data_IF_706243785358
#
_entry.id   IF_706243785358
#
_cell.length_a   1.000
_cell.length_b   1.000
_cell.length_c   1.000
_cell.angle_alpha   90.00
_cell.angle_beta   90.00
_cell.angle_gamma   90.00
#
_symmetry.space_group_name_H-M   'P 1'
#
loop_
_entity.id
_entity.type
_entity.pdbx_description
1 polymer ?
#
# COMPACT_ATOMS: atom_id res chain seq x y z
N UNK A 1 42.15 -25.45 17.38
CA UNK A 1 41.38 -25.04 15.99
C UNK A 1 39.78 -24.54 16.66
N UNK A 2 39.57 -23.48 16.97
CA UNK A 2 38.10 -23.12 17.33
C UNK A 2 37.93 -21.60 16.26
N UNK A 3 38.07 -21.58 15.20
CA UNK A 3 37.88 -20.14 14.76
C UNK A 3 36.74 -20.28 13.70
N UNK A 4 36.52 -21.34 13.19
CA UNK A 4 35.83 -21.61 11.99
C UNK A 4 34.16 -21.77 12.13
N UNK A 5 33.79 -21.46 13.42
CA UNK A 5 32.42 -22.26 13.55
C UNK A 5 31.36 -20.57 13.69
N UNK A 6 32.40 -19.94 13.61
CA UNK A 6 31.19 -18.57 13.93
C UNK A 6 31.32 -17.90 12.58
N UNK A 7 31.76 -18.02 12.01
CA UNK A 7 31.75 -16.96 10.59
C UNK A 7 30.51 -17.58 9.49
N UNK A 8 29.82 -18.98 9.53
CA UNK A 8 28.55 -19.50 9.28
C UNK A 8 27.99 -18.86 9.52
N UNK A 9 27.32 -18.44 10.50
CA UNK A 9 26.39 -18.11 11.46
C UNK A 9 26.20 -16.34 11.14
N UNK A 10 26.89 -15.42 10.62
CA UNK A 10 27.02 -14.45 9.79
C UNK A 10 26.38 -14.43 8.75
N UNK A 11 26.62 -15.55 8.08
CA UNK A 11 26.77 -15.58 6.02
C UNK A 11 24.71 -15.31 6.25
N UNK A 12 24.25 -16.57 6.99
CA UNK A 12 22.97 -16.27 7.03
C UNK A 12 21.98 -15.04 7.58
N UNK A 13 22.36 -13.94 8.31
CA UNK A 13 22.01 -12.68 8.71
C UNK A 13 22.10 -11.74 7.77
N UNK A 14 22.80 -11.92 6.79
CA UNK A 14 23.01 -10.78 5.68
C UNK A 14 22.23 -10.91 4.37
N UNK A 15 21.49 -11.89 4.05
CA UNK A 15 20.68 -12.70 3.40
C UNK A 15 19.45 -11.63 3.09
N UNK A 16 18.88 -11.75 4.47
CA UNK A 16 17.42 -11.16 4.84
C UNK A 16 17.31 -9.34 4.93
N UNK A 17 18.46 -8.87 4.99
CA UNK A 17 18.70 -7.26 5.21
C UNK A 17 19.00 -6.94 3.57
N UNK A 18 19.11 -7.81 2.47
CA UNK A 18 19.84 -7.39 0.95
C UNK A 18 18.33 -7.55 0.19
N UNK A 19 17.47 -7.84 1.22
CA UNK A 19 15.94 -8.19 -0.34
C UNK A 19 15.01 -6.36 0.15
N UNK A 20 15.73 -5.78 1.02
CA UNK A 20 14.97 -4.54 0.75
C UNK A 20 15.76 -3.36 0.30
N UNK A 21 16.98 -3.76 0.51
CA UNK A 21 17.54 -2.42 -0.89
C UNK A 21 17.75 -3.28 -2.33
N UNK A 22 17.22 -3.97 -2.25
CA UNK A 22 16.79 -4.26 -3.86
C UNK A 22 15.54 -4.36 -4.28
N UNK A 23 14.29 -3.46 -3.60
CA UNK A 23 13.03 -2.92 -3.78
C UNK A 23 13.36 -1.75 -4.44
N UNK A 24 14.44 -1.02 -4.01
CA UNK A 24 15.02 0.67 -4.39
C UNK A 24 15.36 0.45 -5.76
N UNK A 25 16.09 -0.57 -6.34
CA UNK A 25 17.18 -0.53 -7.18
C UNK A 25 15.99 -1.01 -8.53
N UNK A 26 14.60 -1.07 -8.47
CA UNK A 26 13.43 -2.15 -9.47
C UNK A 26 13.12 -0.20 -9.63
N UNK A 27 12.63 0.61 -8.74
CA UNK A 27 12.07 1.90 -8.82
C UNK A 27 12.52 2.68 -10.19
N UNK A 28 13.98 3.04 -10.60
CA UNK A 28 15.15 3.38 -11.47
C UNK A 28 15.16 2.51 -12.46
N UNK A 29 14.61 1.23 -12.65
CA UNK A 29 14.74 0.56 -14.01
C UNK A 29 13.32 0.65 -14.58
N UNK A 30 12.15 1.06 -13.76
CA UNK A 30 10.73 1.46 -14.56
C UNK A 30 10.90 3.04 -15.01
N UNK A 31 11.85 3.59 -14.48
CA UNK A 31 11.67 5.13 -15.40
C UNK A 31 12.46 4.80 -16.46
N UNK A 32 13.44 4.21 -16.78
CA UNK A 32 14.06 3.93 -18.01
C UNK A 32 13.47 2.85 -18.57
N UNK A 33 12.51 1.93 -18.53
CA UNK A 33 11.56 1.22 -19.47
C UNK A 33 10.38 2.19 -20.05
N UNK A 34 9.97 3.59 -19.11
CA UNK A 34 8.79 4.48 -19.80
C UNK A 34 9.73 4.96 -20.82
N UNK A 35 10.98 5.62 -20.53
CA UNK A 35 11.37 6.38 -21.64
C UNK A 35 11.99 5.83 -22.98
N UNK A 36 11.96 4.17 -22.76
CA UNK A 36 12.43 3.80 -24.58
C UNK A 36 10.78 3.66 -24.80
N UNK A 37 9.79 3.04 -24.28
CA UNK A 37 8.42 2.75 -24.84
C UNK A 37 8.03 4.34 -25.67
N UNK A 38 8.57 5.48 -25.00
CA UNK A 38 7.99 6.85 -25.33
C UNK A 38 9.24 6.40 -26.66
N UNK A 39 10.36 6.33 -26.76
CA UNK A 39 11.14 6.39 -27.98
C UNK A 39 10.89 5.23 -29.43
N UNK A 40 9.45 4.44 -28.97
CA UNK A 40 8.93 3.82 -30.17
C UNK A 40 8.69 5.34 -31.09
N UNK A 41 8.99 4.28 -32.67
CA UNK A 41 8.24 5.02 -33.56
C UNK A 41 6.73 4.83 -33.40
N UNK A 42 6.34 6.27 -33.73
CA UNK A 42 4.68 6.67 -33.80
C UNK A 42 4.36 5.33 -35.16
N UNK A 43 3.45 4.58 -34.64
CA UNK A 43 3.31 3.69 -36.04
C UNK A 43 2.56 4.18 -37.61
N UNK A 44 3.50 3.95 -38.23
CA UNK A 44 3.33 4.85 -39.40
C UNK A 44 2.37 4.65 -40.41
N UNK A 45 1.18 5.53 -40.25
CA UNK A 45 -0.12 5.53 -40.81
C UNK A 45 -0.21 4.99 -42.37
N UNK A 46 0.25 4.46 -42.92
CA UNK A 46 0.45 4.18 -44.33
C UNK A 46 -0.54 2.79 -44.54
N UNK A 47 -1.00 2.15 -43.92
CA UNK A 47 -1.29 0.99 -44.64
C UNK A 47 -2.92 1.46 -44.80
N UNK A 48 -2.53 1.68 -46.03
CA UNK A 48 -3.68 1.45 -47.37
C UNK A 48 -4.92 0.76 -46.98
N UNK A 49 -6.27 1.73 -46.53
CA UNK A 49 -7.57 1.72 -46.68
C UNK A 49 -7.71 0.68 -48.23
N UNK A 50 -8.07 -0.24 -48.40
CA UNK A 50 -9.03 -0.74 -49.06
C UNK A 50 -10.37 -0.19 -49.19
N UNK A 51 -10.72 0.01 -50.24
CA UNK A 51 -12.35 0.79 -50.13
C UNK A 51 -13.22 0.32 -50.11
N UNK A 52 -13.34 0.01 -48.79
CA UNK A 52 -14.81 -0.43 -48.72
C UNK A 52 -15.77 0.88 -48.56
N UNK A 53 -16.49 0.92 -49.57
CA UNK A 53 -17.51 1.78 -50.15
C UNK A 53 -18.84 1.92 -48.94
N UNK A 54 -18.60 2.10 -47.46
CA UNK A 54 -19.52 1.85 -46.92
C UNK A 54 -20.54 3.39 -47.25
N UNK A 55 -21.94 2.89 -48.02
CA UNK A 55 -22.53 4.08 -47.80
C UNK A 55 -22.93 4.67 -46.39
N UNK A 56 -22.53 5.96 -46.52
CA UNK A 56 -22.69 6.76 -45.16
C UNK A 56 -24.08 7.20 -45.43
N UNK A 57 -25.01 6.84 -44.81
CA UNK A 57 -26.31 7.23 -44.55
C UNK A 57 -26.03 8.21 -43.81
N UNK A 58 -26.56 9.27 -44.04
CA UNK A 58 -26.66 10.67 -43.51
C UNK A 58 -27.70 10.59 -42.16
N UNK A 59 -27.93 10.35 -41.39
CA UNK A 59 -28.27 10.19 -40.15
C UNK A 59 -27.65 11.51 -39.69
N UNK A 60 -29.04 12.23 -39.48
CA UNK A 60 -28.60 13.52 -38.69
C UNK A 60 -28.18 13.36 -37.11
N UNK A 61 -27.00 13.68 -36.68
CA UNK A 61 -26.69 13.06 -35.45
C UNK A 61 -27.86 13.60 -34.14
N UNK A 62 -29.08 12.42 -34.01
CA UNK A 62 -29.73 12.60 -33.24
C UNK A 62 -29.03 13.00 -31.40
N UNK A 63 -28.93 13.45 -31.14
CA UNK A 63 -28.91 14.04 -29.84
C UNK A 63 -29.15 13.45 -29.20
N UNK A 64 -27.88 12.01 -28.50
CA UNK A 64 -28.73 11.20 -28.13
C UNK A 64 -29.22 12.20 -26.63
N UNK A 65 -30.03 11.71 -26.17
CA UNK A 65 -30.50 12.04 -24.88
C UNK A 65 -29.52 11.96 -23.96
N UNK A 66 -28.78 13.26 -23.39
CA UNK A 66 -28.18 12.95 -22.28
C UNK A 66 -29.29 12.44 -20.97
N UNK A 67 -28.87 11.27 -20.79
CA UNK A 67 -29.23 10.35 -19.83
C UNK A 67 -28.46 11.03 -18.87
N UNK A 68 -29.33 12.05 -18.46
CA UNK A 68 -28.54 12.57 -17.22
C UNK A 68 -28.63 11.49 -15.95
N UNK A 69 -27.48 11.03 -15.41
CA UNK A 69 -27.16 9.84 -14.57
C UNK A 69 -27.63 10.43 -13.08
N UNK A 70 -28.56 9.49 -12.75
CA UNK A 70 -29.58 9.60 -11.57
C UNK A 70 -28.81 10.60 -11.02
N UNK A 71 -28.88 11.77 -10.13
CA UNK A 71 -27.97 11.97 -9.33
C UNK A 71 -27.78 11.36 -8.16
N UNK A 72 -26.67 10.66 -7.94
CA UNK A 72 -26.39 9.42 -7.01
C UNK A 72 -26.65 10.60 -5.61
N UNK A 73 -27.93 10.38 -4.79
CA UNK A 73 -27.37 11.45 -3.43
C UNK A 73 -26.59 10.69 -2.50
N UNK A 74 -25.69 11.43 -2.25
CA UNK A 74 -24.59 10.88 -0.90
C UNK A 74 -25.31 11.00 0.33
N UNK A 75 -24.89 9.46 0.37
CA UNK A 75 -24.93 9.15 2.11
C UNK A 75 -24.43 9.67 3.40
N UNK A 76 -23.39 10.58 2.70
CA UNK A 76 -22.40 11.22 3.58
C UNK A 76 -21.51 12.03 3.25
N UNK A 77 -21.58 13.39 3.48
CA UNK A 77 -20.78 14.16 2.62
C UNK A 77 -19.65 15.15 3.85
N UNK A 78 -18.45 15.73 3.99
CA UNK A 78 -17.80 16.00 4.68
C UNK A 78 -17.37 16.83 3.97
N UNK A 79 -17.16 18.64 4.47
CA UNK A 79 -16.16 19.50 3.82
C UNK A 79 -15.10 19.95 4.80
N UNK A 80 -13.90 19.29 4.43
CA UNK A 80 -12.63 19.52 5.37
C UNK A 80 -11.89 20.89 4.34
N UNK A 81 -10.97 21.56 5.39
CA UNK A 81 -10.23 22.38 4.84
C UNK A 81 -8.65 22.28 5.04
N UNK A 82 -8.01 21.75 4.37
CA UNK A 82 -6.38 22.08 4.44
C UNK A 82 -5.42 23.41 4.81
N UNK A 83 -4.55 23.71 5.68
CA UNK A 83 -3.92 24.85 5.83
C UNK A 83 -2.09 24.32 5.30
N UNK A 84 -1.59 25.09 4.73
CA UNK A 84 -0.13 24.97 4.55
C UNK A 84 0.79 26.21 4.21
N UNK A 85 1.94 26.08 3.94
CA UNK A 85 2.97 27.29 3.69
C UNK A 85 3.40 27.23 2.26
N UNK A 86 2.79 25.98 1.24
CA UNK A 86 2.56 26.09 0.30
C UNK A 86 0.87 25.56 -0.30
N UNK A 87 0.87 25.38 -1.13
CA UNK A 87 -0.13 25.14 -1.58
C UNK A 87 -0.43 23.54 -2.04
N UNK A 88 0.41 23.09 -2.13
CA UNK A 88 0.78 21.49 -2.41
C UNK A 88 0.57 21.15 -0.64
N UNK A 89 1.48 21.61 0.37
CA UNK A 89 0.81 21.34 1.41
C UNK A 89 -0.12 21.40 2.41
N UNK A 90 -0.97 22.43 1.83
CA UNK A 90 -2.48 22.75 1.77
C UNK A 90 -3.03 21.32 1.34
N UNK A 91 -2.64 21.26 0.14
CA UNK A 91 -4.06 20.00 -0.12
C UNK A 91 -3.20 18.78 0.21
N UNK A 92 -2.31 18.41 0.49
CA UNK A 92 -1.83 17.40 1.18
C UNK A 92 -2.67 17.42 2.66
N UNK A 93 -2.22 18.59 3.64
CA UNK A 93 -2.93 18.48 4.99
C UNK A 93 -5.09 18.38 4.83
N UNK A 94 -5.24 18.68 3.81
CA UNK A 94 -6.59 18.74 3.40
C UNK A 94 -6.82 17.52 3.37
N UNK A 95 -6.38 16.71 2.44
CA UNK A 95 -6.64 15.15 2.07
C UNK A 95 -6.30 14.43 3.14
N UNK A 96 -5.20 15.01 3.74
CA UNK A 96 -5.22 13.90 4.89
C UNK A 96 -6.34 14.16 5.95
N UNK A 97 -6.74 15.48 6.67
CA UNK A 97 -8.42 15.56 7.48
C UNK A 97 -8.99 15.16 6.55
N UNK A 98 -9.69 15.14 5.26
CA UNK A 98 -10.57 13.93 4.90
C UNK A 98 -10.68 12.67 5.00
N UNK A 99 -9.66 12.42 4.63
CA UNK A 99 -8.70 10.83 5.12
C UNK A 99 -9.54 10.53 6.58
N UNK A 100 -9.11 11.13 7.33
CA UNK A 100 -9.59 11.45 8.97
C UNK A 100 -11.19 11.31 8.84
N UNK A 101 -11.59 12.30 8.51
CA UNK A 101 -12.74 11.77 8.37
C UNK A 101 -13.71 11.18 7.98
N UNK A 102 -13.65 10.80 6.73
CA UNK A 102 -13.73 9.23 6.21
C UNK A 102 -13.34 7.63 7.34
N UNK A 103 -12.20 7.78 8.00
CA UNK A 103 -12.21 7.05 8.92
C UNK A 103 -13.09 6.72 9.74
N UNK A 104 -13.55 7.95 10.56
CA UNK A 104 -14.40 8.68 11.53
C UNK A 104 -15.46 8.34 10.85
N UNK A 105 -16.04 8.19 10.18
CA UNK A 105 -17.40 7.73 9.48
C UNK A 105 -17.47 6.73 9.43
N UNK A 106 -16.19 5.32 8.55
CA UNK A 106 -16.45 4.22 8.61
C UNK A 106 -15.98 3.35 9.91
N UNK A 107 -15.50 3.72 10.65
CA UNK A 107 -15.75 3.67 11.87
C UNK A 107 -16.66 3.37 12.80
N UNK A 108 -17.72 4.17 12.90
CA UNK A 108 -19.22 4.55 13.48
C UNK A 108 -19.97 3.72 12.86
N UNK A 109 -20.02 3.07 11.54
CA UNK A 109 -20.97 1.84 11.14
C UNK A 109 -21.07 0.67 11.92
N UNK A 110 -21.97 0.19 11.33
CA UNK A 110 -22.12 -1.28 12.11
C UNK A 110 -22.26 -2.22 11.42
N UNK A 111 -21.45 -2.85 11.02
CA UNK A 111 -20.08 -3.30 11.30
C UNK A 111 -18.92 -2.34 11.41
N UNK A 112 -18.29 -2.52 12.73
CA UNK A 112 -17.15 -1.16 11.89
C UNK A 112 -16.33 -1.51 11.10
N UNK A 113 -15.75 -0.84 10.43
CA UNK A 113 -15.04 -0.90 9.02
C UNK A 113 -13.49 -0.22 9.68
N UNK A 114 -12.59 -1.66 9.73
CA UNK A 114 -11.35 -1.44 10.54
C UNK A 114 -10.50 -0.93 9.75
N UNK A 115 -10.81 -1.28 7.92
CA UNK A 115 -10.02 -0.96 7.12
C UNK A 115 -9.45 0.98 6.72
N UNK A 116 -8.62 1.14 6.46
CA UNK A 116 -8.01 2.41 6.24
C UNK A 116 -7.69 2.97 5.06
N UNK A 117 -8.88 3.87 3.90
CA UNK A 117 -8.58 3.80 2.48
C UNK A 117 -7.20 4.86 2.47
N UNK A 118 -6.44 4.16 1.65
CA UNK A 118 -4.80 5.46 1.35
C UNK A 118 -5.11 6.65 0.81
N UNK A 119 -4.29 7.59 0.96
CA UNK A 119 -5.09 8.95 0.66
C UNK A 119 -4.96 9.22 -1.15
N UNK A 120 -4.18 8.53 -1.99
CA UNK A 120 -5.07 8.35 -3.38
C UNK A 120 -6.07 7.59 -3.40
N UNK A 121 -6.77 7.14 -2.95
CA UNK A 121 -8.21 6.54 -3.02
C UNK A 121 -8.81 7.36 -2.52
N UNK A 122 -8.92 8.56 -1.49
CA UNK A 122 -9.87 9.63 -0.78
C UNK A 122 -9.42 10.89 -2.37
N UNK A 123 -8.26 11.14 -2.49
CA UNK A 123 -8.41 12.32 -4.10
C UNK A 123 -8.68 11.82 -5.11
N UNK A 124 -8.60 10.25 -5.32
CA UNK A 124 -9.44 10.10 -6.74
C UNK A 124 -11.07 9.66 -6.93
N UNK A 125 -11.14 9.08 -5.78
CA UNK A 125 -12.69 8.28 -5.44
C UNK A 125 -13.46 9.28 -4.48
N UNK A 126 -13.41 9.80 -3.36
CA UNK A 126 -13.96 10.41 -2.53
C UNK A 126 -14.09 12.03 -2.92
N UNK A 127 -13.36 12.66 -3.09
CA UNK A 127 -13.19 14.25 -3.91
C UNK A 127 -14.34 14.25 -4.79
N UNK A 128 -15.58 15.02 -4.93
CA UNK A 128 -15.87 15.52 -5.65
C UNK A 128 -16.17 17.19 -6.01
N UNK A 129 -15.99 17.97 -4.88
CA UNK A 129 -15.01 19.26 -5.35
C UNK A 129 -13.89 19.38 -4.60
N UNK A 130 -13.21 20.60 -5.38
CA UNK A 130 -11.93 21.10 -4.60
C UNK A 130 -11.95 22.32 -5.01
N UNK A 131 -11.89 23.18 -3.70
CA UNK A 131 -11.87 24.41 -4.27
C UNK A 131 -10.25 25.07 -3.49
N UNK A 132 -10.00 25.85 -4.50
CA UNK A 132 -8.53 26.21 -4.40
C UNK A 132 -8.68 27.93 -3.19
N UNK A 133 -8.87 28.49 -1.92
CA UNK A 133 -9.45 29.36 -1.54
C UNK A 133 -8.03 30.27 -1.87
N UNK A 134 -8.37 31.38 -1.79
CA UNK A 134 -7.67 32.68 -1.89
C UNK A 134 -7.07 32.77 -0.38
N UNK A 135 -5.24 33.05 -0.20
CA UNK A 135 -3.99 33.05 0.88
C UNK A 135 -4.55 33.89 1.82
N UNK A 136 -4.82 33.54 2.57
CA UNK A 136 -5.86 33.89 4.22
C UNK A 136 -4.37 34.66 4.62
N UNK A 137 -4.65 36.08 5.26
CA UNK A 137 -3.84 36.62 6.32
C UNK A 137 -4.10 36.22 7.83
N UNK A 138 -3.41 35.84 8.45
CA UNK A 138 -3.37 34.94 9.31
C UNK A 138 -2.16 35.97 10.59
N UNK A 139 -2.82 36.10 11.82
CA UNK A 139 -1.75 36.14 12.96
C UNK A 139 -0.83 35.43 12.73
N UNK A 140 0.53 36.07 12.30
CA UNK A 140 1.97 35.35 12.82
C UNK A 140 2.36 34.41 13.60
N UNK A 141 2.55 33.56 13.36
CA UNK A 141 2.71 32.03 14.39
C UNK A 141 3.84 31.39 13.97
N UNK A 142 4.42 30.46 15.07
CA UNK A 142 5.47 29.41 14.47
C UNK A 142 5.75 28.95 13.42
N UNK A 143 4.10 28.81 13.26
CA UNK A 143 3.99 27.49 12.02
C UNK A 143 4.25 28.51 10.51
N UNK A 144 3.57 29.73 10.41
CA UNK A 144 3.61 30.74 10.14
C UNK A 144 4.28 32.04 9.62
N UNK A 145 5.17 32.20 10.22
CA UNK A 145 5.95 33.47 10.35
C UNK A 145 5.70 35.03 9.76
N UNK A 146 5.13 34.15 8.03
CA UNK A 146 4.74 35.78 7.45
C UNK A 146 3.46 35.79 7.08
N UNK A 147 2.86 35.09 8.23
CA UNK A 147 1.01 35.24 8.06
C UNK A 147 0.22 35.00 6.97
N UNK A 148 0.97 34.76 6.57
CA UNK A 148 0.71 34.09 4.64
C UNK A 148 0.16 32.35 5.04
N UNK A 149 -1.29 32.25 4.98
CA UNK A 149 -1.68 30.59 4.89
C UNK A 149 -2.40 30.61 3.55
N UNK A 150 -1.67 29.20 2.97
CA UNK A 150 -2.70 28.99 1.96
C UNK A 150 -3.56 28.09 2.20
N UNK A 151 -4.77 28.28 1.74
CA UNK A 151 -6.10 27.52 1.88
C UNK A 151 -6.64 26.28 1.11
N UNK A 152 -6.54 25.00 1.18
CA UNK A 152 -7.37 24.45 0.37
C UNK A 152 -8.55 23.58 0.61
N UNK A 153 -9.93 23.54 0.25
CA UNK A 153 -10.82 23.12 1.07
C UNK A 153 -11.69 21.90 -0.05
N UNK A 154 -11.33 20.79 0.56
CA UNK A 154 -12.15 19.69 -0.19
C UNK A 154 -13.42 19.36 0.04
N UNK A 155 -14.54 18.72 -0.46
CA UNK A 155 -15.74 18.14 0.10
C UNK A 155 -15.63 16.53 -0.82
N UNK A 156 -15.31 15.93 0.27
CA UNK A 156 -15.77 14.30 0.14
C UNK A 156 -16.99 14.29 -0.03
N UNK A 157 -17.48 13.03 -0.55
CA UNK A 157 -18.67 12.53 -0.48
C UNK A 157 -18.68 10.42 -0.63
N UNK A 158 -19.41 9.94 0.22
CA UNK A 158 -20.06 8.39 0.45
C UNK A 158 -20.69 8.49 -0.33
N UNK A 159 -20.96 7.87 -1.65
CA UNK A 159 -22.21 7.44 -1.96
C UNK A 159 -22.27 5.64 -1.52
N UNK A 160 -23.90 4.79 -1.86
CA UNK A 160 -24.17 3.68 -1.88
C UNK A 160 -23.10 3.03 -2.43
N UNK A 161 -22.73 3.04 -3.71
CA UNK A 161 -21.63 2.18 -4.21
C UNK A 161 -20.27 2.51 -4.40
N UNK A 162 -19.87 3.24 -3.43
CA UNK A 162 -18.67 3.77 -2.99
C UNK A 162 -18.34 2.89 -1.48
N UNK A 163 -19.65 3.12 -0.63
CA UNK A 163 -19.54 2.11 0.85
C UNK A 163 -19.32 0.28 0.24
N UNK A 164 -20.37 0.05 -0.61
CA UNK A 164 -19.58 -1.37 -1.17
C UNK A 164 -18.43 -1.54 -1.42
N UNK A 165 -17.74 -0.35 -2.66
CA UNK A 165 -16.42 -1.08 -2.92
C UNK A 165 -15.52 -0.73 -1.50
N UNK A 166 -15.49 0.40 -0.74
CA UNK A 166 -14.97 0.35 0.54
C UNK A 166 -15.02 -1.42 1.16
N UNK A 167 -16.37 -1.73 1.53
CA UNK A 167 -16.62 -2.69 1.97
C UNK A 167 -15.54 -3.97 1.58
N UNK A 168 -15.72 -3.93 -0.13
CA UNK A 168 -15.38 -5.18 -0.57
C UNK A 168 -13.18 -5.05 -0.31
N UNK A 169 -12.94 -3.95 -0.43
CA UNK A 169 -11.69 -3.63 -0.20
C UNK A 169 -11.02 -3.91 1.14
N UNK A 170 -12.22 -3.73 2.34
CA UNK A 170 -11.85 -3.88 3.40
C UNK A 170 -11.49 -5.26 3.83
N UNK A 171 -12.44 -6.04 3.05
CA UNK A 171 -12.62 -7.79 3.17
C UNK A 171 -11.26 -8.34 2.55
N UNK A 172 -10.54 -7.42 1.20
CA UNK A 172 -9.40 -8.35 0.60
C UNK A 172 -8.50 -7.99 1.62
N UNK A 173 -8.24 -6.88 2.20
CA UNK A 173 -7.08 -6.58 2.80
C UNK A 173 -7.10 -7.51 4.21
N UNK A 174 -7.98 -7.60 4.53
CA UNK A 174 -8.38 -8.33 6.15
C UNK A 174 -7.90 -10.04 5.85
N UNK A 175 -8.26 -10.63 4.64
CA UNK A 175 -7.81 -11.87 4.15
C UNK A 175 -6.42 -12.24 3.73
N UNK A 176 -5.62 -11.00 3.02
CA UNK A 176 -4.35 -10.73 2.98
C UNK A 176 -3.56 -10.58 3.77
N UNK A 177 -4.17 -9.83 5.16
CA UNK A 177 -3.30 -10.28 6.59
C UNK A 177 -3.42 -11.53 7.20
N UNK A 178 -4.58 -12.04 7.16
CA UNK A 178 -4.50 -13.43 7.88
C UNK A 178 -3.83 -14.76 6.97
N UNK A 179 -3.52 -14.31 5.35
CA UNK A 179 -3.11 -15.00 4.62
C UNK A 179 -1.72 -15.49 5.09
N UNK A 180 -1.05 -13.67 5.18
CA UNK A 180 0.39 -13.23 5.59
C UNK A 180 0.92 -14.43 7.14
N UNK A 181 -0.28 -13.99 7.63
CA UNK A 181 -0.39 -14.54 9.34
C UNK A 181 -0.27 -16.36 9.16
N UNK A 182 -1.11 -17.01 8.47
CA UNK A 182 -0.71 -18.33 8.21
C UNK A 182 0.41 -18.73 7.21
N UNK A 183 0.97 -17.89 6.46
CA UNK A 183 2.13 -18.38 5.92
C UNK A 183 3.13 -18.21 6.58
N UNK A 184 3.61 -16.89 7.84
CA UNK A 184 4.60 -17.07 8.89
C UNK A 184 4.20 -18.07 9.98
N UNK A 185 3.03 -18.74 10.52
CA UNK A 185 3.36 -19.68 11.34
C UNK A 185 3.54 -21.01 10.09
N UNK A 186 2.84 -21.10 9.14
CA UNK A 186 3.76 -22.24 7.78
C UNK A 186 5.18 -22.59 8.22
N UNK A 187 5.93 -21.00 7.78
CA UNK A 187 7.12 -21.31 7.85
C UNK A 187 8.12 -21.22 9.05
N UNK A 188 7.45 -20.97 10.42
CA UNK A 188 8.15 -21.43 11.88
C UNK A 188 7.69 -22.67 11.91
N UNK A 189 6.46 -23.78 11.77
CA UNK A 189 6.78 -24.71 11.45
C UNK A 189 7.50 -25.71 10.96
N UNK A 190 7.78 -25.31 9.32
CA UNK A 190 8.82 -25.87 8.35
C UNK A 190 10.52 -25.56 9.52
N UNK A 191 10.29 -24.68 9.36
CA UNK A 191 11.93 -24.16 9.97
C UNK A 191 12.14 -25.59 10.85
N UNK A 192 11.14 -25.52 12.00
CA UNK A 192 11.20 -26.59 12.98
C UNK A 192 11.34 -27.76 12.76
N UNK A 193 10.72 -28.33 11.62
CA UNK A 193 11.12 -29.70 11.26
C UNK A 193 12.16 -30.07 10.63
N UNK A 194 12.39 -28.88 9.81
CA UNK A 194 14.01 -28.66 8.81
C UNK A 194 15.33 -28.57 10.29
N UNK A 195 15.19 -28.39 11.72
CA UNK A 195 16.10 -28.11 12.00
C UNK A 195 15.70 -30.30 12.88
N UNK A 196 14.62 -30.29 13.78
CA UNK A 196 14.71 -31.88 13.96
C UNK A 196 15.07 -32.67 12.62
N UNK A 197 14.62 -32.20 11.43
CA UNK A 197 15.11 -33.66 10.62
C UNK A 197 16.91 -33.33 10.35
N UNK A 198 17.30 -32.28 10.25
CA UNK A 198 19.00 -31.77 10.40
C UNK A 198 19.66 -32.53 11.54
N UNK A 199 18.87 -32.82 12.77
CA UNK A 199 19.45 -32.95 14.14
C UNK A 199 19.57 -34.28 14.01
N UNK A 200 18.23 -35.36 13.19
CA UNK A 200 18.95 -36.75 13.27
C UNK A 200 19.82 -37.02 12.33
N UNK A 201 19.82 -36.60 11.11
CA UNK A 201 20.99 -36.50 10.18
C UNK A 201 21.97 -36.41 11.02
N UNK A 202 22.36 -35.28 11.71
CA UNK A 202 23.62 -34.82 12.34
C UNK A 202 23.90 -35.93 13.31
N UNK A 203 23.39 -36.34 13.83
CA UNK A 203 23.15 -37.66 15.17
C UNK A 203 24.05 -38.79 14.66
N UNK A 204 23.38 -39.42 13.19
CA UNK A 204 23.50 -40.87 12.71
C UNK A 204 25.19 -40.44 12.51
N UNK A 205 25.55 -39.24 11.78
CA UNK A 205 27.26 -38.87 11.76
C UNK A 205 28.18 -38.90 12.56
N UNK A 206 27.59 -38.18 13.51
CA UNK A 206 28.37 -38.12 15.03
C UNK A 206 28.63 -39.19 15.92
N UNK A 207 28.04 -40.39 15.62
CA UNK A 207 28.20 -41.00 16.66
C UNK A 207 28.23 -40.92 18.10
N UNK A 208 27.07 -40.07 18.50
CA UNK A 208 26.73 -39.55 20.01
C UNK A 208 27.91 -38.63 20.77
N UNK A 209 29.12 -38.26 19.97
CA UNK A 209 29.64 -36.98 20.81
C UNK A 209 28.86 -35.68 20.76
N UNK A 210 28.23 -34.96 20.54
CA UNK A 210 27.28 -33.80 20.81
C UNK A 210 26.37 -33.01 21.33
N UNK A 211 26.27 -34.39 21.79
CA UNK A 211 24.77 -34.34 22.97
C UNK A 211 24.50 -33.12 23.44
N UNK A 212 25.86 -32.04 24.39
CA UNK A 212 26.69 -31.21 25.09
C UNK A 212 25.64 -29.70 24.31
N UNK A 213 26.82 -29.63 22.98
CA UNK A 213 26.34 -28.28 22.51
C UNK A 213 24.91 -28.06 21.72
N UNK A 214 24.29 -29.21 21.43
CA UNK A 214 22.87 -29.42 21.25
C UNK A 214 21.79 -28.70 22.03
N UNK A 215 21.97 -28.96 23.38
CA UNK A 215 21.41 -28.61 24.48
C UNK A 215 20.76 -27.08 24.28
N UNK A 216 22.33 -26.51 24.54
CA UNK A 216 22.62 -25.09 24.27
C UNK A 216 21.87 -23.99 22.89
N UNK A 217 22.30 -25.03 21.37
CA UNK A 217 21.65 -24.53 20.62
C UNK A 217 19.67 -24.86 20.27
N UNK A 218 19.38 -25.54 20.68
CA UNK A 218 17.92 -25.80 21.38
C UNK A 218 17.65 -24.72 22.05
N UNK A 219 17.71 -24.48 23.14
CA UNK A 219 17.78 -23.36 23.86
C UNK A 219 17.64 -22.18 23.34
N UNK A 220 18.98 -22.01 22.78
CA UNK A 220 18.81 -20.39 21.95
C UNK A 220 17.80 -20.51 21.01
N UNK A 221 17.16 -20.98 20.13
CA UNK A 221 17.10 -21.15 19.27
C UNK A 221 14.99 -21.36 19.82
N UNK A 222 15.00 -21.87 20.98
CA UNK A 222 13.37 -21.67 21.54
C UNK A 222 13.64 -19.91 22.07
N UNK A 223 14.66 -19.38 23.18
CA UNK A 223 15.02 -17.98 23.31
C UNK A 223 15.00 -17.45 22.17
N UNK A 224 15.62 -17.59 21.14
CA UNK A 224 15.28 -16.42 19.99
C UNK A 224 13.44 -16.40 19.13
N UNK A 225 13.36 -17.62 19.36
CA UNK A 225 11.51 -17.76 18.65
C UNK A 225 10.50 -17.05 19.42
N UNK A 226 10.80 -17.40 20.87
CA UNK A 226 9.95 -16.48 21.46
C UNK A 226 10.42 -15.30 21.88
N UNK A 227 11.77 -14.34 21.43
CA UNK A 227 11.78 -13.19 21.49
C UNK A 227 11.26 -12.62 20.58
N UNK A 228 11.38 -13.06 19.13
CA UNK A 228 11.29 -12.96 17.84
C UNK A 228 9.65 -12.84 17.32
N UNK A 229 9.30 -13.95 18.09
CA UNK A 229 7.20 -14.03 17.85
C UNK A 229 7.13 -12.84 19.10
N UNK A 230 7.58 -12.32 20.21
CA UNK A 230 6.94 -11.47 20.86
C UNK A 230 7.32 -10.25 20.35
N UNK A 231 8.20 -9.57 20.01
CA UNK A 231 8.95 -8.73 18.74
C UNK A 231 7.63 -8.15 17.92
N UNK A 232 7.83 -9.08 17.31
CA UNK A 232 6.81 -9.45 15.97
C UNK A 232 5.41 -8.96 16.48
N UNK A 233 5.14 -9.61 17.12
CA UNK A 233 3.46 -9.09 17.78
C UNK A 233 3.16 -7.94 18.40
N UNK A 234 4.23 -7.10 18.92
CA UNK A 234 4.28 -6.20 19.80
C UNK A 234 4.84 -4.53 18.21
N UNK A 235 5.02 -5.69 17.59
CA UNK A 235 4.80 -4.74 16.38
C UNK A 235 3.90 -4.20 14.89
N UNK A 236 3.04 -4.40 15.39
CA UNK A 236 1.48 -5.15 14.34
C UNK A 236 0.56 -3.79 15.30
#
# INVERSE_FOLDING_TARGET
MRLGLFLGLLILGLTVVGSVHRYASLRRERHATLAAVQALPKPRKDSERGEVRRVVVDFPPQAEPVVSRPEETPLWTATVTGKGKTMQDAEDDALDEARSAVILYLRNQKPPVRWVPPQDFVSRKLVKEQHRAEPKKVEPCDEFPNGLVEQYTVQVAVTADLQREMADLARRAQMQERMLLLAKLLAVLVGLLGVAAGYVRLDEWSKGYYTGWLRLAAAGFVAAGVGMGVWLVNSH
#
